data_IF_755059579154
#
_entry.id   IF_755059579154
#
_cell.length_a   1.000
_cell.length_b   1.000
_cell.length_c   1.000
_cell.angle_alpha   90.00
_cell.angle_beta   90.00
_cell.angle_gamma   90.00
#
_symmetry.space_group_name_H-M   'P 1'
#
loop_
_entity.id
_entity.type
_entity.pdbx_description
1 polymer ?
#
# COMPACT_ATOMS: atom_id res chain seq x y z
N UNK A 1 -8.34 53.53 25.25
CA UNK A 1 -7.80 52.26 25.69
C UNK A 1 -7.91 51.55 24.53
N UNK A 2 -6.40 50.78 23.95
CA UNK A 2 -6.38 49.77 22.50
C UNK A 2 -6.71 48.50 22.96
N UNK A 3 -8.06 47.91 22.30
CA UNK A 3 -8.00 46.77 21.80
C UNK A 3 -6.98 46.19 20.62
N UNK A 4 -5.78 45.88 20.58
CA UNK A 4 -5.25 45.19 19.61
C UNK A 4 -5.78 43.77 19.59
N UNK A 5 -6.09 44.00 18.25
CA UNK A 5 -6.45 42.74 17.28
C UNK A 5 -5.23 42.07 17.45
N UNK A 6 -5.13 40.43 18.14
CA UNK A 6 -4.84 39.58 17.85
C UNK A 6 -5.07 38.55 16.35
N UNK A 7 -4.34 38.95 15.45
CA UNK A 7 -4.79 37.71 14.32
C UNK A 7 -4.04 36.98 14.61
N UNK A 8 -4.09 35.93 14.31
CA UNK A 8 -3.73 34.74 14.58
C UNK A 8 -4.06 34.24 13.30
N UNK A 9 -3.23 34.31 12.29
CA UNK A 9 -3.37 33.55 11.70
C UNK A 9 -2.79 32.01 11.52
N UNK A 10 -4.04 30.93 11.89
CA UNK A 10 -4.07 29.80 11.58
C UNK A 10 -3.86 29.50 10.50
N UNK A 11 -2.52 28.98 9.57
CA UNK A 11 -2.77 28.87 8.32
C UNK A 11 -2.75 27.48 8.20
N UNK A 12 -4.49 26.48 8.53
CA UNK A 12 -4.14 25.23 8.61
C UNK A 12 -4.37 24.68 6.55
N UNK A 13 -3.07 24.66 6.23
CA UNK A 13 -2.64 23.47 5.36
C UNK A 13 -3.80 22.03 5.29
N UNK A 14 -5.12 21.82 5.30
CA UNK A 14 -5.68 21.04 4.77
C UNK A 14 -5.00 20.43 3.62
N UNK A 15 -4.04 20.24 3.66
CA UNK A 15 -3.66 18.70 2.52
C UNK A 15 -4.64 18.32 2.13
N UNK A 16 -5.11 18.57 0.97
CA UNK A 16 -6.02 17.95 0.46
C UNK A 16 -6.03 16.47 0.22
N UNK A 17 -6.96 16.07 1.12
CA UNK A 17 -7.56 14.45 0.73
C UNK A 17 -7.17 14.47 -0.91
N UNK A 18 -6.68 14.17 -1.40
CA UNK A 18 -6.87 13.71 -2.96
C UNK A 18 -7.80 12.53 -2.89
N UNK A 19 -9.01 12.65 -3.26
CA UNK A 19 -10.42 11.89 -3.02
C UNK A 19 -9.82 10.83 -3.54
N UNK A 20 -9.75 9.47 -3.51
CA UNK A 20 -9.80 8.27 -4.24
C UNK A 20 -10.71 8.20 -5.07
N UNK A 21 -10.39 8.43 -6.02
CA UNK A 21 -11.77 8.00 -6.78
C UNK A 21 -12.33 6.78 -6.91
N UNK A 22 -12.46 6.47 -5.86
CA UNK A 22 -12.69 4.39 -5.42
C UNK A 22 -14.44 4.21 -5.82
N UNK A 23 -15.10 4.01 -7.23
CA UNK A 23 -16.02 3.26 -7.78
C UNK A 23 -16.03 2.65 -8.68
N UNK A 24 -15.16 1.37 -8.15
CA UNK A 24 -15.26 0.08 -8.70
C UNK A 24 -15.42 -1.09 -7.75
N UNK A 25 -16.74 -1.63 -7.06
CA UNK A 25 -16.90 -2.18 -5.94
C UNK A 25 -16.43 -3.64 -6.14
N UNK A 26 -15.82 -4.39 -7.21
CA UNK A 26 -15.39 -5.35 -7.35
C UNK A 26 -13.68 -5.71 -6.69
N UNK A 27 -13.98 -5.83 -5.55
CA UNK A 27 -12.81 -6.81 -4.48
C UNK A 27 -12.01 -7.70 -5.24
N UNK A 28 -10.67 -7.89 -5.22
CA UNK A 28 -10.18 -8.54 -5.93
C UNK A 28 -9.57 -9.76 -4.97
N UNK A 29 -10.03 -11.00 -5.06
CA UNK A 29 -10.08 -11.82 -4.12
C UNK A 29 -8.37 -12.24 -4.21
N UNK A 30 -7.70 -12.65 -3.30
CA UNK A 30 -6.37 -12.73 -3.39
C UNK A 30 -5.85 -14.59 -2.81
N UNK A 31 -6.05 -15.15 -4.23
CA UNK A 31 -6.00 -16.88 -3.78
C UNK A 31 -4.46 -17.13 -3.52
N UNK A 32 -3.55 -16.31 -4.30
CA UNK A 32 -2.18 -16.35 -3.98
C UNK A 32 -1.45 -15.02 -4.33
N UNK A 33 -0.35 -14.66 -3.53
CA UNK A 33 0.36 -13.35 -3.91
C UNK A 33 1.96 -14.12 -3.35
N UNK A 34 2.88 -13.61 -4.36
CA UNK A 34 4.05 -14.44 -4.29
C UNK A 34 4.85 -12.85 -4.56
N UNK A 35 5.95 -12.83 -4.04
CA UNK A 35 7.09 -11.78 -4.58
C UNK A 35 8.57 -12.07 -4.56
N UNK A 36 9.16 -12.54 -5.60
CA UNK A 36 10.00 -13.83 -5.94
C UNK A 36 9.49 -14.96 -6.22
N UNK A 37 10.13 -15.45 -4.72
CA UNK A 37 9.82 -17.26 -4.24
C UNK A 37 9.32 -17.05 -3.34
N UNK A 38 8.98 -15.63 -2.36
CA UNK A 38 8.65 -15.79 -1.10
C UNK A 38 6.24 -15.90 -1.20
N UNK A 39 5.91 -16.40 -0.82
CA UNK A 39 4.96 -16.23 -1.01
C UNK A 39 4.09 -16.45 0.72
N UNK A 40 3.46 -14.87 -0.08
CA UNK A 40 2.57 -13.61 1.33
C UNK A 40 1.65 -14.93 2.11
N UNK A 41 1.36 -16.13 1.71
CA UNK A 41 0.56 -17.20 2.44
C UNK A 41 -0.26 -16.79 3.70
N UNK A 42 0.73 -16.36 4.19
CA UNK A 42 0.52 -15.82 5.44
C UNK A 42 0.53 -14.01 5.80
N UNK A 43 -0.63 -13.91 5.12
CA UNK A 43 -0.98 -12.03 5.44
C UNK A 43 -0.54 -11.40 6.83
N UNK A 44 -0.78 -12.71 8.14
CA UNK A 44 -0.74 -12.25 9.55
C UNK A 44 1.02 -11.89 9.51
N UNK A 45 1.93 -12.65 8.82
CA UNK A 45 3.23 -12.74 9.17
C UNK A 45 4.16 -12.70 7.96
N UNK A 46 4.03 -11.54 7.72
CA UNK A 46 5.10 -10.77 6.10
C UNK A 46 6.19 -10.67 7.61
N UNK A 47 7.17 -11.38 8.20
CA UNK A 47 8.06 -10.96 9.31
C UNK A 47 9.24 -12.16 8.21
N UNK A 48 8.56 -12.67 6.79
CA UNK A 48 9.55 -13.27 6.25
C UNK A 48 10.79 -12.38 5.56
N UNK A 49 11.66 -12.69 6.02
CA UNK A 49 13.01 -12.19 5.20
C UNK A 49 13.56 -12.55 3.71
N UNK A 50 13.19 -11.65 3.16
CA UNK A 50 13.67 -11.07 1.52
C UNK A 50 15.13 -11.22 1.23
N UNK A 51 15.73 -11.14 2.29
CA UNK A 51 16.99 -10.87 2.30
C UNK A 51 17.85 -10.73 3.17
N UNK A 52 18.57 -9.68 3.27
CA UNK A 52 19.21 -9.24 4.62
C UNK A 52 18.96 -7.81 4.47
N UNK A 53 18.45 -7.51 5.97
CA UNK A 53 17.98 -6.01 5.97
C UNK A 53 18.82 -5.05 5.93
N UNK A 54 18.95 -4.39 5.37
CA UNK A 54 20.04 -3.04 5.03
C UNK A 54 19.63 -1.66 5.63
N UNK A 55 18.65 -1.47 6.25
CA UNK A 55 17.90 -0.65 7.16
C UNK A 55 16.52 -0.75 7.90
N UNK A 56 16.77 -0.15 9.51
CA UNK A 56 15.26 -0.58 10.11
C UNK A 56 15.02 0.36 10.52
N UNK A 57 13.58 0.82 10.65
CA UNK A 57 13.28 2.49 11.28
C UNK A 57 12.30 2.27 12.22
N UNK A 58 11.94 2.34 13.62
CA UNK A 58 11.32 1.99 14.48
C UNK A 58 10.51 3.43 15.02
N UNK A 59 9.15 3.90 15.16
CA UNK A 59 8.57 4.91 15.67
C UNK A 59 6.94 4.32 16.67
N UNK A 60 6.35 4.98 17.08
CA UNK A 60 5.65 5.07 17.91
C UNK A 60 4.57 6.07 17.56
N UNK A 61 3.38 5.52 16.88
CA UNK A 61 2.07 6.53 16.74
C UNK A 61 1.23 6.63 17.97
N UNK A 62 0.72 7.91 18.62
CA UNK A 62 -0.32 8.00 19.63
C UNK A 62 -1.88 8.16 18.84
N UNK A 63 -2.95 7.17 18.58
CA UNK A 63 -4.03 7.83 18.37
C UNK A 63 -4.99 8.06 19.74
N UNK A 64 -6.53 8.59 19.57
CA UNK A 64 -6.90 8.93 20.74
C UNK A 64 -7.35 7.37 21.15
N UNK A 65 -7.09 6.21 21.06
CA UNK A 65 -7.63 5.25 22.37
C UNK A 65 -6.26 4.30 22.19
N UNK A 66 -5.18 4.48 21.96
CA UNK A 66 -4.74 3.01 21.69
C UNK A 66 -3.23 3.69 20.98
N UNK A 67 -1.91 3.05 21.31
CA UNK A 67 -0.32 3.83 20.53
C UNK A 67 -0.27 2.19 20.06
N UNK A 68 0.11 2.88 18.60
CA UNK A 68 0.79 1.61 18.08
C UNK A 68 2.43 1.92 17.66
N UNK A 69 3.16 0.92 18.12
CA UNK A 69 4.85 0.53 17.37
C UNK A 69 4.63 0.33 15.96
N UNK A 70 5.32 1.34 15.04
CA UNK A 70 5.63 0.67 14.30
C UNK A 70 7.46 0.33 13.49
N UNK A 71 7.08 -0.62 12.41
CA UNK A 71 8.65 -0.74 11.93
C UNK A 71 9.15 -1.35 10.51
N UNK A 72 9.68 -0.13 10.31
CA UNK A 72 9.65 -0.21 8.34
C UNK A 72 11.27 -1.33 8.64
N UNK A 73 10.95 -2.48 7.71
CA UNK A 73 11.99 -3.14 7.28
C UNK A 73 12.40 -2.80 5.88
N UNK A 74 13.82 -2.29 5.43
CA UNK A 74 14.24 -2.26 3.98
C UNK A 74 15.54 -3.25 3.56
N UNK A 75 14.58 -4.37 2.71
CA UNK A 75 15.34 -5.04 1.77
C UNK A 75 16.06 -5.13 0.76
N UNK A 76 16.73 -4.65 0.16
CA UNK A 76 17.14 -3.71 -0.98
C UNK A 76 15.80 -2.44 -1.43
N UNK A 77 14.85 -3.03 -2.47
CA UNK A 77 14.60 -2.19 -3.10
C UNK A 77 12.77 -3.14 -2.85
N UNK A 78 12.81 -3.82 -1.39
CA UNK A 78 11.68 -4.35 -1.11
C UNK A 78 11.51 -3.73 0.20
N UNK A 79 10.26 -2.70 0.73
CA UNK A 79 10.08 -2.26 1.91
C UNK A 79 9.09 -2.63 3.05
N UNK A 80 9.12 -3.21 4.17
CA UNK A 80 7.87 -4.02 4.53
C UNK A 80 7.60 -3.46 5.80
N UNK A 81 6.56 -2.78 6.38
CA UNK A 81 6.24 -1.67 7.35
C UNK A 81 5.23 -3.27 8.29
N UNK A 82 5.71 -2.97 9.45
CA UNK A 82 4.74 -3.72 10.75
C UNK A 82 4.70 -2.70 11.68
N UNK A 83 3.53 -3.36 12.32
CA UNK A 83 2.49 -2.53 13.01
C UNK A 83 2.85 -3.61 14.54
N UNK A 84 2.76 -3.32 15.58
CA UNK A 84 2.94 -4.54 16.87
C UNK A 84 1.83 -3.91 17.87
N UNK A 85 0.63 -4.88 18.25
CA UNK A 85 -0.24 -4.09 19.19
C UNK A 85 0.14 -4.56 20.07
N UNK A 86 -1.01 -3.91 21.41
CA UNK A 86 -0.69 -3.93 22.97
C UNK A 86 0.17 -5.28 23.25
N UNK A 87 -0.73 -6.70 22.59
CA UNK A 87 -0.42 -8.19 23.00
C UNK A 87 1.20 -8.34 22.63
N UNK A 88 1.87 -7.23 21.77
CA UNK A 88 2.97 -7.60 21.13
C UNK A 88 3.02 -8.76 19.79
N UNK A 89 1.59 -8.81 19.38
CA UNK A 89 1.64 -9.51 17.86
C UNK A 89 1.65 -8.66 16.88
N UNK A 90 2.71 -8.91 16.16
CA UNK A 90 3.37 -8.25 14.97
C UNK A 90 1.99 -8.59 13.06
N UNK A 91 1.81 -7.31 12.71
CA UNK A 91 1.35 -7.50 11.69
C UNK A 91 1.78 -6.94 10.47
N UNK A 92 1.57 -7.31 9.68
CA UNK A 92 1.82 -6.76 8.41
C UNK A 92 1.01 -5.64 7.77
N UNK A 93 1.92 -4.05 8.07
CA UNK A 93 0.64 -3.28 7.64
C UNK A 93 0.86 -2.85 6.03
N UNK A 94 1.93 -3.16 5.33
CA UNK A 94 2.08 -2.93 4.13
C UNK A 94 3.60 -3.70 3.34
N UNK A 95 3.64 -3.93 1.97
CA UNK A 95 4.18 -4.44 1.22
C UNK A 95 4.47 -3.40 -0.05
N UNK A 96 6.17 -2.74 0.21
CA UNK A 96 6.18 -2.00 -0.95
C UNK A 96 7.50 -2.37 -1.84
N UNK A 97 7.09 -2.33 -3.48
CA UNK A 97 8.17 -2.95 -4.27
C UNK A 97 8.43 -1.90 -4.67
N UNK A 98 9.89 -1.53 -5.18
CA UNK A 98 10.30 -0.41 -5.67
C UNK A 98 11.63 -0.46 -6.48
N UNK A 99 11.97 -1.84 -6.66
CA UNK A 99 13.17 -2.55 -8.06
C UNK A 99 12.37 -3.41 -8.99
N UNK A 100 12.90 -3.24 -9.99
CA UNK A 100 12.59 -4.01 -11.22
C UNK A 100 13.10 -5.42 -11.41
N UNK A 101 14.26 -5.81 -10.62
CA UNK A 101 14.70 -7.18 -10.08
C UNK A 101 13.75 -7.94 -9.47
N UNK A 102 12.79 -7.64 -8.95
CA UNK A 102 11.64 -8.09 -8.23
C UNK A 102 10.52 -8.58 -9.36
N UNK A 103 10.00 -10.15 -9.23
CA UNK A 103 8.39 -10.31 -9.92
C UNK A 103 7.52 -10.66 -8.45
N UNK A 104 6.63 -9.78 -8.88
CA UNK A 104 5.04 -9.91 -8.37
C UNK A 104 4.17 -10.62 -8.85
N UNK A 105 3.85 -11.62 -8.35
CA UNK A 105 2.74 -12.58 -9.04
C UNK A 105 1.61 -12.25 -8.19
N UNK A 106 0.27 -12.15 -8.81
CA UNK A 106 -0.39 -11.78 -7.80
C UNK A 106 -2.01 -12.94 -9.29
N UNK A 107 -2.80 -14.05 -8.56
CA UNK A 107 -3.69 -14.56 -9.00
C UNK A 107 -2.87 -15.42 -10.34
N UNK A 108 -1.45 -15.61 -10.54
CA UNK A 108 -1.21 -16.12 -11.63
C UNK A 108 -0.35 -14.93 -12.53
N UNK A 109 -0.69 -13.62 -12.55
CA UNK A 109 -0.13 -12.43 -13.16
C UNK A 109 0.71 -12.43 -12.85
N UNK A 110 2.12 -11.96 -13.73
CA UNK A 110 3.14 -11.37 -13.10
C UNK A 110 3.22 -9.99 -13.56
N UNK A 111 3.27 -9.21 -12.29
CA UNK A 111 3.71 -7.43 -12.11
C UNK A 111 5.80 -7.53 -12.05
N UNK A 112 6.42 -6.03 -13.24
CA UNK A 112 7.08 -5.95 -12.26
C UNK A 112 7.45 -4.25 -12.29
N UNK A 113 8.58 -3.66 -11.30
CA UNK A 113 8.50 -2.43 -11.41
C UNK A 113 9.38 -2.17 -12.55
N UNK A 114 9.47 -1.05 -13.10
CA UNK A 114 9.13 -0.81 -14.53
C UNK A 114 8.52 -1.30 -15.81
N UNK A 115 7.64 -2.15 -15.09
CA UNK A 115 6.42 -2.42 -16.50
C UNK A 115 5.86 -0.84 -17.04
N UNK A 116 4.96 -1.40 -18.09
CA UNK A 116 4.74 -0.32 -19.06
C UNK A 116 3.04 -0.46 -18.30
N UNK A 117 1.77 0.81 -18.16
CA UNK A 117 0.73 0.66 -17.43
C UNK A 117 0.23 0.06 -18.22
N UNK A 118 0.03 -0.22 -19.74
CA UNK A 118 -0.18 -0.99 -20.37
C UNK A 118 -0.55 -2.44 -19.96
N UNK A 119 0.67 -3.08 -19.13
CA UNK A 119 -0.08 -4.06 -18.81
C UNK A 119 -0.96 -4.57 -18.05
N UNK A 120 -1.30 -3.62 -17.19
CA UNK A 120 -3.27 -3.71 -16.31
C UNK A 120 -4.00 -4.02 -17.55
N UNK A 121 -4.20 -3.19 -18.50
CA UNK A 121 -5.09 -2.85 -19.23
C UNK A 121 -6.06 -4.23 -19.23
N UNK A 122 -5.23 -5.64 -19.67
CA UNK A 122 -5.90 -6.80 -19.80
C UNK A 122 -6.80 -7.19 -18.21
N UNK A 123 -5.37 -7.26 -17.20
CA UNK A 123 -5.54 -7.57 -16.24
C UNK A 123 -6.41 -6.87 -15.14
N UNK A 124 -6.50 -6.05 -14.91
CA UNK A 124 -6.77 -4.65 -14.07
C UNK A 124 -7.12 -3.36 -14.88
N UNK A 125 -8.28 -3.91 -15.74
CA UNK A 125 -8.60 -2.94 -17.27
C UNK A 125 -8.72 -1.85 -15.93
N UNK A 126 -9.98 -1.61 -14.95
CA UNK A 126 -10.34 -0.57 -13.96
C UNK A 126 -8.93 0.28 -13.79
N UNK A 127 -8.28 -0.21 -12.96
CA UNK A 127 -6.58 0.72 -12.77
C UNK A 127 -6.31 0.97 -14.16
N UNK A 128 -5.89 0.13 -14.67
CA UNK A 128 -5.26 1.53 -16.26
C UNK A 128 -6.51 2.26 -17.03
N UNK A 129 -7.53 2.43 -16.86
CA UNK A 129 -8.48 3.32 -17.03
C UNK A 129 -8.64 4.62 -16.25
N UNK A 130 -8.58 3.98 -14.60
CA UNK A 130 -8.47 5.51 -14.12
C UNK A 130 -7.27 5.85 -14.37
N UNK A 131 -6.09 5.60 -14.88
CA UNK A 131 -4.94 5.95 -14.99
C UNK A 131 -4.95 7.12 -16.40
N UNK A 132 -5.66 6.62 -17.76
CA UNK A 132 -6.24 7.28 -18.80
C UNK A 132 -6.40 8.32 -18.15
N UNK A 133 -7.80 8.52 -17.38
CA UNK A 133 -8.57 9.50 -17.29
C UNK A 133 -8.11 10.76 -16.58
N UNK A 134 -7.44 10.24 -15.45
CA UNK A 134 -6.13 11.14 -14.80
C UNK A 134 -4.85 11.45 -15.22
N UNK A 135 -4.43 11.48 -16.44
CA UNK A 135 -3.80 12.01 -17.57
C UNK A 135 -4.23 12.97 -18.22
N UNK A 136 -5.84 12.45 -18.80
CA UNK A 136 -5.92 12.99 -19.61
C UNK A 136 -6.59 14.75 -19.12
N UNK A 137 -6.98 14.49 -17.97
CA UNK A 137 -7.20 15.90 -17.04
C UNK A 137 -5.87 16.94 -16.41
N UNK A 138 -4.97 16.35 -16.24
CA UNK A 138 -3.68 16.01 -15.65
C UNK A 138 -1.91 16.37 -16.69
N UNK A 139 -2.12 17.60 -17.33
CA UNK A 139 -0.83 17.46 -18.58
C UNK A 139 0.71 17.33 -17.93
N UNK A 140 0.80 17.47 -16.23
CA UNK A 140 2.39 17.90 -15.97
C UNK A 140 1.95 17.03 -14.96
N UNK A 141 2.28 15.66 -14.52
CA UNK A 141 2.46 15.13 -13.46
C UNK A 141 3.94 14.77 -13.14
N UNK A 142 4.06 15.40 -11.85
CA UNK A 142 5.54 14.99 -12.04
C UNK A 142 6.00 13.96 -10.63
N UNK A 143 4.93 13.50 -9.58
CA UNK A 143 5.39 12.45 -9.21
C UNK A 143 4.57 11.29 -9.41
N UNK A 144 4.91 9.92 -8.85
CA UNK A 144 4.42 8.52 -8.85
C UNK A 144 3.01 9.42 -8.55
N UNK A 145 1.36 8.90 -9.33
CA UNK A 145 0.38 8.53 -8.91
C UNK A 145 -0.34 7.10 -8.43
N UNK A 146 -0.59 6.95 -7.34
CA UNK A 146 -0.93 5.89 -7.23
C UNK A 146 -2.77 5.47 -7.75
N UNK A 147 -2.63 4.40 -8.38
CA UNK A 147 -3.89 3.35 -8.88
C UNK A 147 -4.34 2.20 -7.95
N UNK A 148 -5.22 1.80 -7.63
CA UNK A 148 -5.57 0.57 -7.17
C UNK A 148 -6.41 -0.12 -7.03
N UNK A 149 -7.01 -0.47 -6.49
CA UNK A 149 -8.23 -1.73 -5.81
C UNK A 149 -8.38 -2.62 -4.64
N UNK A 150 -9.27 -2.21 -4.12
CA UNK A 150 -9.72 -3.04 -2.69
C UNK A 150 -9.37 -4.94 -3.18
N UNK A 151 -8.55 -5.52 -1.83
CA UNK A 151 -8.28 -6.98 -2.43
C UNK A 151 -8.72 -7.52 -0.59
N UNK A 152 -9.30 -8.61 -0.82
CA UNK A 152 -9.38 -9.70 -0.35
C UNK A 152 -9.09 -10.80 0.03
N UNK A 153 -8.33 -10.96 1.27
CA UNK A 153 -7.38 -11.85 1.10
C UNK A 153 -7.95 -13.33 1.83
N UNK A 154 -7.68 -14.57 1.87
CA UNK A 154 -8.60 -15.98 2.70
C UNK A 154 -7.17 -16.31 3.08
N UNK A 155 -7.11 -16.69 4.19
CA UNK A 155 -6.06 -17.54 5.25
C UNK A 155 -6.35 -18.79 4.76
N UNK A 156 -5.32 -19.19 3.87
CA UNK A 156 -5.66 -20.47 3.26
C UNK A 156 -5.46 -21.62 4.23
N UNK A 157 -4.40 -21.40 5.90
CA UNK A 157 -4.97 -22.51 6.63
C UNK A 157 -5.62 -22.19 7.57
N UNK A 158 -6.20 -21.04 8.07
CA UNK A 158 -7.50 -20.46 8.71
C UNK A 158 -8.80 -19.95 7.75
N UNK A 159 -9.87 -20.26 7.21
CA UNK A 159 -10.82 -19.78 6.21
C UNK A 159 -11.64 -19.08 6.97
N UNK A 160 -11.67 -19.17 8.44
CA UNK A 160 -12.21 -17.60 8.92
C UNK A 160 -11.54 -16.91 9.44
N UNK A 161 -10.20 -16.67 8.90
CA UNK A 161 -9.39 -15.28 9.01
C UNK A 161 -9.49 -14.55 7.56
N UNK A 162 -9.39 -13.63 7.43
CA UNK A 162 -9.80 -12.96 6.31
C UNK A 162 -8.97 -11.53 6.49
N UNK A 163 -8.26 -10.75 5.37
CA UNK A 163 -7.82 -9.80 5.00
C UNK A 163 -8.69 -8.64 3.98
N UNK A 164 -8.84 -6.85 5.02
CA UNK A 164 -9.03 -6.61 3.28
C UNK A 164 -8.09 -5.44 3.65
N UNK A 165 -7.71 -4.88 2.36
CA UNK A 165 -6.56 -4.06 1.90
C UNK A 165 -6.63 -3.69 0.51
N UNK A 166 -5.97 -3.28 -0.17
CA UNK A 166 -5.56 -2.62 -1.48
C UNK A 166 -4.28 -3.08 -1.96
N UNK A 167 -4.22 -3.23 -3.40
CA UNK A 167 -3.31 -3.62 -4.31
C UNK A 167 -3.10 -1.90 -5.13
N UNK A 168 -2.05 -1.59 -4.90
CA UNK A 168 -1.42 0.02 -4.96
C UNK A 168 -0.52 0.05 -6.56
N UNK A 169 -0.39 0.33 -7.72
CA UNK A 169 0.72 0.91 -8.48
C UNK A 169 0.54 2.14 -8.72
N UNK A 170 1.93 2.43 -8.07
CA UNK A 170 2.53 3.85 -8.52
C UNK A 170 2.71 4.17 -9.20
N UNK A 171 2.54 5.01 -10.58
CA UNK A 171 2.55 5.28 -12.10
C UNK A 171 3.47 6.66 -12.03
N UNK A 172 4.92 6.64 -12.70
CA UNK A 172 4.76 7.83 -13.62
C UNK A 172 5.25 7.70 -14.80
N UNK A 173 4.29 8.75 -15.90
CA UNK A 173 4.44 8.98 -17.45
C UNK A 173 4.65 7.01 -18.18
N UNK A 174 3.06 6.82 -17.46
CA UNK A 174 3.17 5.50 -17.86
C UNK A 174 3.81 4.15 -17.87
N UNK A 175 4.71 4.29 -16.39
CA UNK A 175 5.50 2.70 -16.43
C UNK A 175 5.22 3.10 -14.72
N UNK A 176 4.88 1.88 -13.96
CA UNK A 176 4.77 1.44 -13.20
C UNK A 176 6.09 1.48 -12.78
N UNK A 177 6.27 2.21 -10.89
CA UNK A 177 7.56 2.87 -10.62
C UNK A 177 7.41 1.69 -9.18
N UNK A 178 6.09 1.67 -8.82
CA UNK A 178 5.63 1.03 -6.91
C UNK A 178 5.21 0.18 -7.49
N UNK A 179 5.12 -1.22 -6.81
CA UNK A 179 3.64 -2.18 -6.09
C UNK A 179 3.87 -2.04 -5.15
N UNK A 180 2.45 -1.60 -4.29
CA UNK A 180 1.98 -1.80 -2.93
C UNK A 180 0.95 -2.99 -2.50
N UNK A 181 1.60 -3.64 -1.31
CA UNK A 181 0.11 -4.60 -1.37
C UNK A 181 -0.11 -3.87 0.39
N UNK A 182 -1.02 -3.24 0.63
CA UNK A 182 -1.81 -2.71 1.60
C UNK A 182 -2.54 -3.63 2.37
N UNK A 183 -2.27 -4.20 3.77
CA UNK A 183 -2.56 -5.03 4.26
C UNK A 183 -3.53 -4.56 5.45
N UNK A 184 -4.70 -4.23 5.80
CA UNK A 184 -5.67 -3.97 6.97
C UNK A 184 -5.97 -5.27 7.87
N UNK A 185 -5.18 -5.62 8.52
CA UNK A 185 -6.15 -6.39 9.77
C UNK A 185 -7.80 -6.02 9.99
N UNK A 186 -8.96 -6.40 9.55
CA UNK A 186 -10.34 -6.32 10.15
C UNK A 186 -10.39 -6.91 11.50
N UNK A 187 -10.61 -5.92 12.79
CA UNK A 187 -10.65 -6.28 14.04
C UNK A 187 -9.72 -6.42 15.14
N UNK A 188 -8.05 -6.63 14.58
CA UNK A 188 -6.87 -6.56 15.56
C UNK A 188 -6.94 -5.17 16.01
N UNK A 189 -7.53 -4.28 16.43
CA UNK A 189 -6.78 -3.15 16.80
C UNK A 189 -6.84 -3.20 18.48
N UNK A 190 -6.56 -3.84 19.13
CA UNK A 190 -6.19 -3.48 20.75
C UNK A 190 -4.87 -2.58 20.93
#
# INVERSE_FOLDING_TARGET
METKLISIYLFIYILFVNSCNAQNNEILRLDEITIDTISLEEARYIYKDFGKVKNEKTWIEDYEDYTRKFTEYKYDSIEVLIFSNSTGKKFTNWIKITGSNHQVKINGNIFQVNDSISTLKEIYFDIYNDYIIYTLKNKNIKNNVHFGKPIFIINKYNKNEYYLGSLKFGIHNGVIKEIIIDLRTEGDYD
#
